data_IF_517654624657
#
_entry.id   IF_517654624657
#
_cell.length_a   1.000
_cell.length_b   1.000
_cell.length_c   1.000
_cell.angle_alpha   90.00
_cell.angle_beta   90.00
_cell.angle_gamma   90.00
#
_symmetry.space_group_name_H-M   'P 1'
#
loop_
_entity.id
_entity.type
_entity.pdbx_description
1 polymer ?
#
# COMPACT_ATOMS: atom_id res chain seq x y z
N UNK A 1 -10.29 -8.65 14.83
CA UNK A 1 -9.61 -7.78 14.90
C UNK A 1 -9.66 -6.03 15.50
N UNK A 2 -9.03 -5.68 16.64
CA UNK A 2 -9.17 -4.52 17.00
C UNK A 2 -7.34 -3.82 17.30
N UNK A 3 -8.22 -2.51 16.45
CA UNK A 3 -6.51 -1.20 16.13
C UNK A 3 -7.00 -0.06 17.26
N UNK A 4 -7.84 -0.51 18.26
CA UNK A 4 -7.84 0.54 19.12
C UNK A 4 -6.75 1.07 19.41
N UNK A 5 -6.02 2.63 19.78
CA UNK A 5 -5.64 3.07 19.99
C UNK A 5 -3.96 2.96 19.44
N UNK A 6 -4.24 2.15 18.13
CA UNK A 6 -3.05 2.43 16.75
C UNK A 6 -2.87 3.83 16.50
N UNK A 7 -2.06 3.97 15.45
CA UNK A 7 -1.99 5.06 14.43
C UNK A 7 -1.28 4.44 13.60
N UNK A 8 -2.20 4.38 12.19
CA UNK A 8 -1.28 4.21 11.05
C UNK A 8 -1.46 5.39 9.94
N UNK A 9 -0.31 4.97 9.13
CA UNK A 9 0.05 6.15 7.87
C UNK A 9 -0.32 4.97 6.54
N UNK A 10 -1.53 5.64 5.92
CA UNK A 10 -1.81 4.98 4.43
C UNK A 10 -1.71 6.08 3.21
N UNK A 11 0.06 5.43 2.82
CA UNK A 11 0.14 6.39 1.26
C UNK A 11 -0.68 6.14 0.47
N UNK A 12 -0.75 6.94 -0.46
CA UNK A 12 -1.78 6.92 -1.59
C UNK A 12 -3.23 6.63 -0.57
N UNK A 13 -3.83 7.27 -0.04
CA UNK A 13 -5.11 6.99 0.47
C UNK A 13 -6.51 7.37 0.26
N UNK A 14 -6.23 8.32 -1.47
CA UNK A 14 -7.07 9.29 -1.60
C UNK A 14 -8.12 8.25 -2.38
N UNK A 15 -8.17 7.36 -2.92
CA UNK A 15 -9.19 6.51 -3.68
C UNK A 15 -8.10 4.90 -3.77
N UNK A 16 -9.32 4.43 -4.46
CA UNK A 16 -8.91 2.58 -4.83
C UNK A 16 -9.04 1.83 -3.70
N UNK A 17 -7.68 0.97 -3.30
CA UNK A 17 -7.03 0.10 -2.38
C UNK A 17 -6.46 1.02 -0.92
N UNK A 18 -6.23 2.27 -1.32
CA UNK A 18 -5.59 3.39 -0.29
C UNK A 18 -6.91 3.61 0.78
N UNK A 19 -7.63 4.11 -0.61
CA UNK A 19 -9.39 4.39 0.31
C UNK A 19 -10.04 3.47 1.31
N UNK A 20 -10.12 2.40 0.61
CA UNK A 20 -10.74 0.90 1.32
C UNK A 20 -10.13 0.66 2.79
N UNK A 21 -8.46 0.55 2.55
CA UNK A 21 -7.29 0.22 4.12
C UNK A 21 -7.77 1.56 4.66
N UNK A 22 -7.87 2.72 4.57
CA UNK A 22 -7.82 3.98 5.72
C UNK A 22 -9.44 3.10 6.00
N UNK A 23 -10.56 3.26 5.50
CA UNK A 23 -11.43 3.27 6.10
C UNK A 23 -11.51 2.04 6.90
N UNK A 24 -11.25 0.67 6.64
CA UNK A 24 -10.97 -0.78 7.01
C UNK A 24 -10.30 -0.60 8.65
N UNK A 25 -8.97 0.02 8.14
CA UNK A 25 -8.57 0.36 10.19
C UNK A 25 -9.11 1.64 10.67
N UNK A 26 -9.72 2.02 9.93
CA UNK A 26 -10.26 3.32 11.21
C UNK A 26 -11.12 2.70 12.06
N UNK A 27 -12.32 1.86 10.84
CA UNK A 27 -13.45 1.18 11.67
C UNK A 27 -12.83 -0.06 12.83
N UNK A 28 -11.82 -0.36 12.63
CA UNK A 28 -11.07 -1.20 13.41
C UNK A 28 -10.16 -0.71 15.06
N UNK A 29 -11.26 0.81 14.19
CA UNK A 29 -10.32 1.71 16.02
C UNK A 29 -9.06 2.52 15.75
N UNK A 30 -8.01 2.30 14.76
CA UNK A 30 -7.01 3.14 14.53
C UNK A 30 -7.52 4.38 13.89
N UNK A 31 -6.51 5.53 14.75
CA UNK A 31 -6.72 6.78 14.05
C UNK A 31 -5.55 7.01 12.58
N UNK A 32 -6.10 7.13 11.50
CA UNK A 32 -5.90 6.76 9.95
C UNK A 32 -5.12 7.82 9.34
N UNK A 33 -3.76 8.34 9.18
CA UNK A 33 -3.09 9.58 8.22
C UNK A 33 -3.65 9.07 6.99
N UNK A 34 -4.40 9.79 5.96
CA UNK A 34 -4.41 9.47 4.76
C UNK A 34 -3.52 10.57 4.32
N UNK A 35 -2.54 10.21 3.78
CA UNK A 35 -2.04 10.58 2.55
C UNK A 35 -1.85 10.67 1.38
N UNK A 36 -2.00 12.38 0.52
CA UNK A 36 -2.32 12.38 -0.72
C UNK A 36 -0.87 13.02 -1.26
N UNK A 37 -1.02 13.15 -2.60
CA UNK A 37 -0.10 14.01 -3.27
C UNK A 37 -0.72 15.33 -3.91
N UNK A 38 -1.72 15.14 -4.82
CA UNK A 38 -2.08 15.81 -5.97
C UNK A 38 -3.44 16.26 -5.29
N UNK A 39 -4.56 15.32 -5.23
CA UNK A 39 -5.76 15.43 -5.09
C UNK A 39 -6.32 15.28 -4.25
N UNK A 40 -6.26 16.83 -2.96
CA UNK A 40 -7.25 16.63 -1.35
C UNK A 40 -8.58 16.23 -1.29
N UNK A 41 -9.40 16.83 -2.65
CA UNK A 41 -10.56 16.50 -2.58
C UNK A 41 -11.26 15.32 -2.20
N UNK A 42 -10.14 14.24 -2.97
CA UNK A 42 -10.53 12.88 -2.75
C UNK A 42 -9.62 12.36 -1.54
N UNK A 43 -8.96 13.07 -1.16
CA UNK A 43 -8.49 12.51 0.27
C UNK A 43 -9.52 12.86 1.39
N UNK A 44 -9.73 14.24 1.22
CA UNK A 44 -11.37 14.58 2.16
C UNK A 44 -12.66 13.34 1.98
N UNK A 45 -12.52 13.03 0.78
CA UNK A 45 -13.92 11.92 0.80
C UNK A 45 -13.55 11.15 1.52
N UNK A 46 -11.89 9.94 1.60
CA UNK A 46 -11.79 9.17 2.29
C UNK A 46 -11.64 9.56 3.74
N UNK A 47 -11.63 10.98 4.11
CA UNK A 47 -11.26 11.46 5.51
C UNK A 47 -13.30 11.51 5.85
N UNK A 48 -14.11 11.58 5.12
CA UNK A 48 -15.55 11.61 5.54
C UNK A 48 -15.85 10.00 5.68
N UNK A 49 -15.52 9.39 4.19
CA UNK A 49 -16.15 7.75 4.89
C UNK A 49 -15.34 6.92 5.90
N UNK A 50 -14.21 7.51 6.59
CA UNK A 50 -13.34 7.10 7.33
C UNK A 50 -14.88 7.56 8.55
N UNK A 51 -14.94 8.44 8.81
CA UNK A 51 -16.19 9.27 9.83
C UNK A 51 -17.47 8.04 9.81
N UNK A 52 -17.76 8.28 9.39
CA UNK A 52 -18.91 7.13 8.60
C UNK A 52 -18.99 5.85 9.05
N UNK A 53 -17.45 5.21 9.20
CA UNK A 53 -17.05 3.93 9.74
C UNK A 53 -17.20 3.78 10.79
N UNK A 54 -17.27 5.32 12.06
CA UNK A 54 -16.87 5.34 13.20
C UNK A 54 -15.52 5.13 13.47
N UNK A 55 -14.82 5.85 12.48
CA UNK A 55 -13.50 6.35 13.06
C UNK A 55 -12.93 7.89 12.55
N UNK A 56 -11.44 7.54 13.06
CA UNK A 56 -10.73 9.17 13.21
C UNK A 56 -9.80 8.95 12.58
N UNK A 57 -9.55 10.12 11.95
CA UNK A 57 -8.06 10.84 10.86
C UNK A 57 -8.11 11.70 10.39
N UNK A 58 -7.07 12.26 9.65
CA UNK A 58 -6.29 13.25 9.43
C UNK A 58 -5.65 13.01 7.78
N UNK A 59 -6.07 14.18 6.97
CA UNK A 59 -5.57 14.40 5.59
C UNK A 59 -3.81 14.58 5.96
N UNK A 60 -2.99 14.57 4.77
CA UNK A 60 -1.15 14.61 4.86
C UNK A 60 -1.04 14.53 3.71
N UNK A 61 -0.49 15.68 3.34
CA UNK A 61 -0.09 15.91 1.64
C UNK A 61 1.40 16.36 1.91
N UNK A 62 1.80 14.82 1.40
CA UNK A 62 2.73 15.12 0.80
C UNK A 62 3.44 14.09 -0.37
N UNK A 63 4.42 14.21 -1.78
CA UNK A 63 4.83 13.36 -2.52
C UNK A 63 5.61 12.51 -2.00
N UNK A 64 5.48 10.54 -1.75
CA UNK A 64 6.14 10.02 -1.51
C UNK A 64 7.82 9.83 -2.40
N UNK A 65 7.73 10.21 -3.27
CA UNK A 65 8.81 10.50 -4.02
C UNK A 65 10.57 11.46 -3.59
N UNK A 66 9.67 12.05 -2.69
CA UNK A 66 10.36 13.39 -2.29
C UNK A 66 10.93 13.12 -0.73
N UNK A 67 11.95 12.70 -0.77
CA UNK A 67 12.45 12.04 0.33
C UNK A 67 12.37 13.08 1.90
N UNK A 68 12.61 14.42 1.51
CA UNK A 68 12.90 15.53 2.65
C UNK A 68 11.27 15.98 2.90
N UNK A 69 10.12 15.86 2.10
CA UNK A 69 8.81 16.11 2.32
C UNK A 69 8.34 14.91 2.85
N UNK A 70 8.40 13.95 2.49
CA UNK A 70 8.33 12.69 3.04
C UNK A 70 8.75 12.63 4.79
N UNK A 71 9.80 12.85 5.07
CA UNK A 71 10.74 12.98 6.60
C UNK A 71 9.75 13.60 7.21
N UNK A 72 9.82 15.12 7.02
CA UNK A 72 9.23 16.16 7.48
C UNK A 72 7.94 15.80 8.06
N UNK A 73 6.63 15.04 6.79
CA UNK A 73 5.69 15.12 7.28
C UNK A 73 5.66 13.83 8.49
N UNK A 74 5.88 12.51 8.14
CA UNK A 74 6.41 11.59 9.03
C UNK A 74 6.61 11.76 10.25
N UNK A 75 7.49 12.68 10.71
CA UNK A 75 8.29 13.22 12.24
C UNK A 75 7.02 14.23 12.11
N UNK A 76 6.40 14.50 11.59
CA UNK A 76 5.35 15.68 12.31
C UNK A 76 4.11 14.83 13.16
N UNK A 77 3.94 13.97 12.08
CA UNK A 77 2.62 13.00 12.47
C UNK A 77 2.96 12.22 13.86
N UNK A 78 4.74 11.51 13.53
CA UNK A 78 4.56 11.05 14.98
C UNK A 78 5.03 12.17 16.13
N UNK A 79 4.87 13.48 16.28
CA UNK A 79 4.98 14.43 16.98
C UNK A 79 3.62 14.84 17.25
N UNK A 80 3.13 14.88 16.53
CA UNK A 80 1.68 14.77 16.86
C UNK A 80 0.88 14.05 17.65
N UNK A 81 0.98 12.42 17.96
CA UNK A 81 0.53 11.22 18.05
C UNK A 81 1.51 10.45 19.15
N UNK A 82 2.17 10.69 18.99
CA UNK A 82 3.74 10.10 20.18
C UNK A 82 4.19 8.80 19.58
N UNK A 83 3.58 8.16 18.37
CA UNK A 83 3.53 6.98 17.77
C UNK A 83 3.23 6.95 16.57
N UNK A 84 3.90 6.22 15.73
CA UNK A 84 3.19 5.43 14.50
C UNK A 84 3.31 3.70 14.85
N UNK A 85 2.26 2.93 14.66
CA UNK A 85 2.25 1.68 14.79
C UNK A 85 1.75 0.73 13.34
N UNK A 86 1.17 1.63 12.76
CA UNK A 86 1.39 1.16 11.14
C UNK A 86 1.48 1.54 10.10
N UNK A 87 2.39 1.11 9.17
CA UNK A 87 2.67 1.83 7.85
C UNK A 87 2.24 1.08 6.64
N UNK A 88 1.39 1.45 5.57
CA UNK A 88 0.99 0.73 4.60
C UNK A 88 1.50 1.92 3.11
N UNK A 89 2.41 1.29 2.72
CA UNK A 89 2.83 1.38 1.55
C UNK A 89 2.35 1.64 0.40
N UNK A 90 0.96 2.09 -0.16
CA UNK A 90 -0.01 2.13 -1.24
C UNK A 90 0.08 2.78 -2.34
N UNK A 91 1.24 4.23 -1.73
CA UNK A 91 0.91 5.16 -2.93
C UNK A 91 1.98 4.33 -4.16
N UNK A 92 1.46 4.88 -5.50
CA UNK A 92 2.10 3.85 -6.57
C UNK A 92 1.27 4.88 -7.85
N UNK A 93 2.05 4.35 -8.80
CA UNK A 93 1.69 4.84 -10.12
C UNK A 93 2.37 3.33 -11.22
N UNK A 94 1.26 3.79 -12.44
CA UNK A 94 2.00 2.82 -13.83
C UNK A 94 2.16 3.60 -14.92
N UNK A 95 2.94 3.50 -15.55
CA UNK A 95 3.68 4.30 -16.82
C UNK A 95 3.59 3.06 -17.94
N UNK A 96 2.46 2.86 -18.49
CA UNK A 96 2.88 1.66 -19.44
C UNK A 96 3.09 1.91 -20.85
N UNK A 97 4.12 0.69 -21.03
CA UNK A 97 4.34 0.88 -22.85
C UNK A 97 5.53 -0.14 -22.89
N UNK A 98 5.84 -0.29 -24.41
CA UNK A 98 6.67 -1.47 -25.14
C UNK A 98 7.83 -1.12 -24.31
N UNK A 99 9.19 -1.87 -23.80
CA UNK A 99 10.57 -1.77 -23.62
C UNK A 99 11.32 -0.85 -24.54
N UNK A 100 10.88 -0.83 -26.33
CA UNK A 100 11.19 -0.60 -27.06
C UNK A 100 10.57 0.94 -27.09
N UNK A 101 10.19 1.76 -26.14
CA UNK A 101 9.30 2.83 -26.58
C UNK A 101 9.36 3.42 -25.19
N UNK A 102 9.78 2.58 -24.75
CA UNK A 102 9.41 3.25 -23.00
C UNK A 102 10.56 4.42 -22.76
N UNK A 103 10.06 5.07 -22.33
CA UNK A 103 11.00 6.49 -21.68
C UNK A 103 11.88 6.46 -19.97
N UNK A 104 12.91 7.40 -20.18
CA UNK A 104 13.55 6.81 -18.94
C UNK A 104 13.00 7.80 -18.10
N UNK A 105 12.08 8.68 -18.40
CA UNK A 105 11.54 9.47 -17.49
C UNK A 105 10.12 8.88 -16.68
N UNK A 106 9.62 7.57 -17.38
CA UNK A 106 8.35 6.68 -17.19
C UNK A 106 8.97 5.98 -16.36
N UNK A 107 10.48 5.30 -16.97
CA UNK A 107 11.04 4.09 -15.79
C UNK A 107 11.06 4.78 -14.79
N UNK A 108 12.11 6.13 -14.27
CA UNK A 108 12.59 6.85 -13.37
C UNK A 108 11.27 6.91 -12.39
N UNK A 109 10.35 7.23 -12.94
CA UNK A 109 9.16 8.61 -12.29
C UNK A 109 8.37 7.16 -11.74
N UNK A 110 8.19 5.79 -12.07
CA UNK A 110 7.41 4.95 -11.51
C UNK A 110 8.26 4.48 -10.28
N UNK A 111 9.83 3.55 -10.80
CA UNK A 111 10.80 3.36 -9.66
C UNK A 111 10.57 4.45 -8.23
N UNK A 112 10.57 5.64 -8.84
CA UNK A 112 10.70 6.80 -7.58
C UNK A 112 9.52 6.73 -7.02
N UNK A 113 7.97 6.64 -7.32
CA UNK A 113 6.79 6.83 -6.89
C UNK A 113 6.84 5.21 -6.26
N UNK A 114 6.98 4.05 -6.20
CA UNK A 114 6.34 2.61 -5.97
C UNK A 114 7.12 2.28 -4.94
N UNK A 115 8.95 2.55 -5.39
CA UNK A 115 9.95 1.87 -5.00
C UNK A 115 10.87 2.65 -3.60
N UNK A 116 10.98 3.59 -4.64
CA UNK A 116 11.82 4.61 -3.64
C UNK A 116 11.06 5.14 -2.40
N UNK A 117 9.81 5.78 -2.95
CA UNK A 117 8.97 6.62 -1.92
C UNK A 117 8.84 5.40 -0.65
N UNK A 118 8.58 4.21 -0.70
CA UNK A 118 8.11 3.32 0.03
C UNK A 118 9.24 3.30 0.94
N UNK A 119 10.92 3.09 0.25
CA UNK A 119 11.79 2.87 0.98
C UNK A 119 12.05 4.21 1.53
N UNK A 120 11.36 5.46 1.41
CA UNK A 120 11.76 6.89 2.10
C UNK A 120 10.30 6.68 3.46
N UNK A 121 9.30 6.07 3.17
CA UNK A 121 8.25 6.05 4.40
C UNK A 121 9.07 4.85 5.73
N UNK A 122 9.65 3.78 5.00
CA UNK A 122 9.27 3.40 5.59
C UNK A 122 11.24 3.34 6.62
N UNK A 123 12.18 3.97 6.12
CA UNK A 123 12.94 4.61 6.55
C UNK A 123 12.93 5.84 7.88
N UNK A 124 11.57 6.78 7.26
CA UNK A 124 11.08 7.48 8.31
C UNK A 124 10.39 6.96 9.64
N UNK A 125 9.57 5.93 9.36
CA UNK A 125 9.13 5.50 10.53
C UNK A 125 9.79 3.99 10.91
N UNK A 126 10.43 3.71 10.44
CA UNK A 126 11.17 2.57 11.25
C UNK A 126 12.13 3.03 12.78
N UNK A 127 12.56 4.18 12.84
CA UNK A 127 13.56 4.36 13.72
C UNK A 127 12.39 4.96 14.66
N UNK A 128 11.06 5.22 14.90
CA UNK A 128 9.62 4.79 15.94
C UNK A 128 9.27 3.99 16.04
N UNK A 129 9.26 3.41 15.41
CA UNK A 129 8.57 1.84 15.70
C UNK A 129 9.85 0.89 16.14
N UNK A 130 11.13 0.97 16.08
CA UNK A 130 12.23 0.94 17.18
C UNK A 130 12.52 1.10 18.28
N UNK A 131 11.98 2.01 18.38
CA UNK A 131 11.76 2.74 19.87
C UNK A 131 10.64 2.24 20.72
N UNK A 132 9.58 2.42 20.14
CA UNK A 132 8.03 1.36 20.49
C UNK A 132 8.39 0.15 20.94
N UNK A 133 9.34 -0.60 19.96
CA UNK A 133 9.80 -2.17 20.00
C UNK A 133 8.53 -2.98 19.42
N UNK A 134 7.89 -2.60 18.70
CA UNK A 134 6.52 -2.71 17.78
C UNK A 134 6.33 -2.57 16.68
N UNK A 135 5.77 -2.45 15.69
CA UNK A 135 5.14 -2.08 14.49
C UNK A 135 4.66 -3.14 13.15
N UNK A 136 3.83 -2.52 12.58
CA UNK A 136 3.60 -3.46 11.25
C UNK A 136 4.14 -2.31 9.83
N UNK A 137 4.23 -3.21 9.06
CA UNK A 137 5.03 -2.44 7.49
C UNK A 137 4.31 -3.71 6.45
N UNK A 138 2.90 -2.63 6.05
CA UNK A 138 2.20 -3.32 4.67
C UNK A 138 3.19 -2.96 3.12
N UNK A 139 3.19 -3.22 2.44
CA UNK A 139 3.69 -3.04 1.34
C UNK A 139 2.84 -3.47 -0.02
N UNK A 140 2.08 -2.53 -0.42
CA UNK A 140 1.43 -3.46 -1.63
C UNK A 140 1.75 -3.09 -2.93
N UNK A 141 2.18 -4.47 -2.97
CA UNK A 141 3.23 -4.58 -4.15
C UNK A 141 1.52 -5.07 -5.46
N UNK A 142 2.39 -6.39 -6.44
CA UNK A 142 1.30 -6.57 -7.21
C UNK A 142 1.37 -8.27 -7.75
N UNK A 143 0.37 -8.94 -8.18
CA UNK A 143 0.56 -9.94 -8.99
C UNK A 143 1.83 -9.89 -10.00
N UNK A 144 1.71 -8.83 -10.81
CA UNK A 144 2.79 -8.47 -11.95
C UNK A 144 4.45 -8.17 -11.28
N UNK A 145 5.03 -8.54 -10.08
CA UNK A 145 5.97 -8.29 -9.39
C UNK A 145 6.43 -9.92 -9.76
N UNK A 146 5.67 -10.46 -9.34
CA UNK A 146 5.60 -12.11 -9.81
C UNK A 146 5.51 -12.56 -11.31
N UNK A 147 4.76 -12.11 -11.83
CA UNK A 147 4.35 -12.90 -13.84
C UNK A 147 4.98 -12.24 -14.36
N UNK A 148 5.70 -10.41 -14.12
CA UNK A 148 5.86 -10.02 -14.79
C UNK A 148 4.27 -9.83 -16.16
N UNK A 149 4.92 -8.53 -16.83
CA UNK A 149 3.33 -8.34 -17.64
C UNK A 149 4.36 -7.60 -18.93
N UNK A 150 3.29 -8.23 -20.15
CA UNK A 150 4.27 -7.31 -21.32
C UNK A 150 3.62 -5.82 -21.45
N UNK A 151 4.21 -4.60 -21.77
CA UNK A 151 4.47 -3.37 -21.83
C UNK A 151 4.40 -2.93 -19.95
N UNK A 152 4.79 -3.68 -18.79
CA UNK A 152 4.78 -3.11 -17.75
C UNK A 152 6.45 -2.94 -16.92
N UNK A 153 6.99 -3.14 -17.67
CA UNK A 153 8.82 -3.23 -17.51
C UNK A 153 9.44 -2.93 -15.96
N UNK A 154 9.10 -1.16 -16.05
CA UNK A 154 9.08 -0.46 -15.32
C UNK A 154 8.39 -0.81 -13.74
N UNK A 155 6.75 -0.67 -13.91
CA UNK A 155 6.13 -1.31 -12.45
C UNK A 155 6.01 -2.91 -12.16
N UNK A 156 6.70 -3.65 -12.67
CA UNK A 156 6.75 -5.23 -12.67
C UNK A 156 8.28 -4.48 -12.08
N UNK A 157 9.17 -4.05 -12.50
CA UNK A 157 10.57 -4.06 -11.56
C UNK A 157 10.43 -3.32 -10.48
N UNK A 158 9.36 -2.28 -10.46
CA UNK A 158 8.96 -1.48 -9.10
C UNK A 158 8.45 -2.36 -7.98
N UNK A 159 7.46 -3.13 -8.30
CA UNK A 159 6.91 -3.67 -7.57
C UNK A 159 7.74 -5.31 -7.15
N UNK A 160 8.46 -5.94 -7.66
CA UNK A 160 9.61 -6.86 -7.71
C UNK A 160 10.47 -6.47 -6.56
N UNK A 161 10.96 -5.02 -6.86
CA UNK A 161 11.66 -4.39 -6.10
C UNK A 161 11.15 -3.97 -4.63
N UNK A 162 9.76 -4.16 -4.22
CA UNK A 162 9.25 -3.81 -3.25
C UNK A 162 9.32 -5.13 -2.22
N UNK A 163 9.05 -6.10 -2.89
CA UNK A 163 8.92 -7.77 -2.31
C UNK A 163 10.50 -7.94 -1.70
N UNK A 164 11.76 -7.84 -2.67
CA UNK A 164 13.04 -7.45 -1.97
C UNK A 164 13.09 -6.78 -0.77
N UNK A 165 12.66 -5.57 -0.54
CA UNK A 165 12.16 -4.46 0.33
C UNK A 165 11.63 -4.86 1.95
N UNK A 166 10.67 -5.54 1.42
CA UNK A 166 9.81 -6.21 2.69
C UNK A 166 10.73 -7.30 3.17
N UNK A 167 11.32 -8.25 2.41
CA UNK A 167 12.38 -9.53 2.80
C UNK A 167 13.42 -8.59 3.90
N UNK A 168 14.27 -8.10 3.32
CA UNK A 168 15.05 -7.31 3.89
C UNK A 168 14.77 -6.76 5.23
N UNK A 169 14.11 -5.67 4.89
CA UNK A 169 13.55 -5.32 6.33
C UNK A 169 12.62 -5.90 7.29
N UNK A 170 12.00 -7.30 7.31
CA UNK A 170 11.49 -8.16 7.73
C UNK A 170 12.49 -8.85 8.79
N UNK A 171 13.98 -9.48 7.77
CA UNK A 171 14.80 -9.95 8.92
C UNK A 171 15.37 -8.50 9.83
N UNK A 172 15.25 -7.35 9.07
CA UNK A 172 16.28 -6.05 10.19
C UNK A 172 15.54 -5.69 10.72
N UNK A 173 14.69 -5.89 10.93
CA UNK A 173 13.41 -5.37 12.06
C UNK A 173 12.92 -5.90 13.07
N UNK A 174 12.75 -7.29 12.78
CA UNK A 174 11.97 -8.41 13.22
C UNK A 174 12.77 -8.33 15.03
N UNK A 175 14.41 -7.98 15.37
CA UNK A 175 14.54 -8.10 16.85
C UNK A 175 14.17 -6.74 17.41
N UNK A 176 12.99 -6.01 17.17
CA UNK A 176 12.62 -4.82 17.54
C UNK A 176 11.05 -5.61 17.28
N UNK A 177 10.07 -6.12 17.02
CA UNK A 177 9.22 -6.84 17.06
C UNK A 177 8.32 -5.68 16.08
N UNK A 178 9.39 -5.95 15.13
CA UNK A 178 8.38 -4.86 14.01
C UNK A 178 8.03 -5.95 12.51
N UNK A 179 6.65 -6.44 12.08
CA UNK A 179 6.38 -7.00 11.07
C UNK A 179 6.19 -6.41 10.10
N UNK A 180 7.02 -6.90 8.40
CA UNK A 180 7.02 -6.37 7.63
C UNK A 180 6.75 -7.50 6.40
N UNK A 181 5.09 -7.45 5.63
CA UNK A 181 5.14 -8.11 4.86
C UNK A 181 4.50 -7.44 3.61
N UNK A 182 3.89 -8.00 2.30
CA UNK A 182 3.49 -7.14 1.27
C UNK A 182 2.55 -8.33 0.46
N UNK A 183 1.61 -7.60 0.30
CA UNK A 183 0.66 -8.25 -0.50
C UNK A 183 0.58 -7.80 -2.47
N UNK A 184 0.20 -8.68 -2.52
CA UNK A 184 0.47 -8.86 -4.13
C UNK A 184 -1.27 -8.74 -4.74
N UNK A 185 -1.76 -7.53 -4.77
CA UNK A 185 -3.21 -7.74 -5.64
C UNK A 185 -3.11 -8.40 -7.09
N UNK A 186 -4.09 -9.23 -7.89
CA UNK A 186 -4.28 -9.33 -8.65
C UNK A 186 -4.84 -8.08 -9.19
N UNK A 187 -6.13 -8.56 -10.12
CA UNK A 187 -6.59 -7.33 -11.11
C UNK A 187 -7.96 -6.82 -9.92
N UNK A 188 -8.03 -5.75 -9.51
CA UNK A 188 -8.61 -5.46 -8.57
C UNK A 188 -9.91 -4.19 -9.41
N UNK A 189 -11.03 -3.67 -9.15
CA UNK A 189 -12.05 -3.23 -9.60
C UNK A 189 -11.78 -1.59 -9.09
N UNK A 190 -10.99 -1.04 -9.55
CA UNK A 190 -10.43 0.77 -9.22
C UNK A 190 -10.78 1.39 -10.47
N UNK A 191 -10.42 2.26 -10.08
CA UNK A 191 -10.52 3.28 -11.58
C UNK A 191 -9.00 3.30 -12.88
N UNK A 192 -8.38 2.23 -12.17
CA UNK A 192 -7.42 1.98 -13.05
C UNK A 192 -7.64 0.83 -14.54
N UNK A 193 -8.68 0.23 -13.94
CA UNK A 193 -9.19 -1.17 -14.64
C UNK A 193 -10.91 -0.68 -15.23
N UNK A 194 -11.39 0.23 -14.41
CA UNK A 194 -12.48 1.13 -15.02
C UNK A 194 -12.63 0.88 -16.71
N UNK A 195 -11.52 1.33 -17.25
CA UNK A 195 -11.44 1.91 -18.78
C UNK A 195 -10.96 0.66 -19.95
N UNK A 196 -11.54 -0.60 -19.08
CA UNK A 196 -11.82 -1.51 -19.83
C UNK A 196 -12.93 -1.96 -20.66
N UNK A 197 -13.05 -2.80 -22.07
CA UNK A 197 -13.95 -3.14 -22.65
C UNK A 197 -14.73 -3.74 -21.84
N UNK A 198 -15.91 -4.71 -22.05
CA UNK A 198 -16.39 -5.75 -22.01
C UNK A 198 -15.69 -7.01 -21.83
N UNK A 199 -15.03 -7.42 -23.50
CA UNK A 199 -14.44 -8.35 -24.23
C UNK A 199 -13.37 -8.43 -23.43
N UNK A 200 -12.29 -7.06 -22.92
CA UNK A 200 -11.46 -7.37 -22.27
C UNK A 200 -11.57 -7.76 -20.98
N UNK A 201 -12.72 -7.44 -20.36
CA UNK A 201 -13.05 -7.78 -19.41
C UNK A 201 -13.59 -9.64 -19.07
N UNK A 202 -14.13 -9.67 -20.15
CA UNK A 202 -14.95 -11.47 -19.87
C UNK A 202 -13.61 -12.20 -20.30
N UNK A 203 -12.26 -11.59 -21.21
CA UNK A 203 -11.14 -12.60 -21.25
C UNK A 203 -10.43 -12.62 -20.14
N UNK A 204 -10.09 -11.41 -19.24
CA UNK A 204 -9.73 -11.24 -18.15
C UNK A 204 -10.10 -12.48 -17.45
N UNK A 205 -11.50 -12.54 -17.17
CA UNK A 205 -12.28 -13.10 -15.98
C UNK A 205 -11.87 -14.78 -16.01
N UNK A 206 -11.74 -14.95 -17.35
CA UNK A 206 -11.57 -16.49 -18.04
C UNK A 206 -10.46 -17.04 -17.20
N UNK A 207 -9.51 -16.23 -17.08
CA UNK A 207 -7.88 -16.33 -15.94
C UNK A 207 -8.20 -16.11 -14.99
N UNK A 208 -9.46 -16.06 -14.42
CA UNK A 208 -9.88 -15.56 -12.52
C UNK A 208 -10.44 -17.00 -12.12
N UNK A 209 -9.61 -18.07 -11.62
CA UNK A 209 -10.31 -19.36 -10.72
C UNK A 209 -11.51 -18.99 -9.94
N UNK A 210 -11.57 -17.55 -9.47
CA UNK A 210 -12.88 -17.02 -8.35
C UNK A 210 -13.76 -16.50 -9.85
N UNK A 211 -13.54 -16.13 -11.00
CA UNK A 211 -14.42 -16.17 -11.47
C UNK A 211 -15.20 -14.23 -11.84
N UNK A 212 -14.30 -13.31 -10.88
CA UNK A 212 -14.48 -12.06 -10.64
C UNK A 212 -13.44 -11.33 -10.28
N UNK A 213 -13.64 -10.13 -10.64
CA UNK A 213 -12.35 -8.94 -10.06
C UNK A 213 -12.17 -9.33 -8.58
N UNK A 214 -11.21 -8.81 -7.92
CA UNK A 214 -11.10 -8.26 -6.84
C UNK A 214 -11.65 -7.04 -6.37
N UNK A 215 -12.03 -6.73 -5.32
CA UNK A 215 -12.20 -5.55 -4.95
C UNK A 215 -11.60 -4.40 -3.85
N UNK A 216 -11.42 -3.40 -3.81
CA UNK A 216 -10.39 -2.86 -2.91
C UNK A 216 -10.91 -3.27 -1.45
N UNK A 217 -12.19 -3.56 -1.06
CA UNK A 217 -12.05 -4.51 0.34
C UNK A 217 -11.53 -6.03 0.59
N UNK A 218 -11.30 -6.77 -0.59
CA UNK A 218 -10.84 -8.06 -0.74
C UNK A 218 -9.33 -7.87 0.00
N UNK A 219 -8.61 -6.67 -0.80
CA UNK A 219 -7.07 -6.40 -0.30
C UNK A 219 -7.12 -5.67 0.92
N UNK A 220 -8.18 -5.05 1.34
CA UNK A 220 -8.04 -4.24 2.85
C UNK A 220 -8.34 -4.91 3.58
N UNK A 221 -9.10 -5.70 3.98
CA UNK A 221 -9.19 -7.04 4.39
C UNK A 221 -8.12 -7.95 5.13
N UNK A 222 -7.03 -8.17 3.98
CA UNK A 222 -5.78 -8.78 3.85
C UNK A 222 -5.20 -8.05 5.23
N UNK A 223 -4.90 -6.52 4.44
CA UNK A 223 -4.10 -5.44 4.98
C UNK A 223 -3.94 -5.56 6.25
N UNK A 224 -5.62 -5.75 6.61
CA UNK A 224 -6.25 -5.32 7.93
C UNK A 224 -5.78 -6.49 9.21
N UNK A 225 -5.90 -7.54 8.86
CA UNK A 225 -5.49 -8.89 9.22
C UNK A 225 -3.76 -8.81 9.76
N UNK A 226 -2.89 -8.37 8.76
CA UNK A 226 -1.42 -7.78 8.45
C UNK A 226 -1.53 -6.63 9.65
N UNK A 227 -2.11 -5.86 10.02
CA UNK A 227 -1.83 -4.75 11.03
C UNK A 227 -2.16 -5.01 11.88
N UNK A 228 -2.64 -6.41 12.29
CA UNK A 228 -3.53 -6.50 13.89
C UNK A 228 -2.05 -7.70 14.55
N UNK A 229 -2.58 -7.59 16.09
CA UNK A 229 -1.75 -9.04 16.48
C UNK A 229 -2.01 -9.82 16.20
N UNK A 230 -3.06 -10.20 15.48
CA UNK A 230 -3.58 -11.97 15.12
C UNK A 230 -2.20 -12.60 13.93
N UNK A 231 -1.77 -11.33 13.66
CA UNK A 231 -0.53 -11.72 12.56
C UNK A 231 0.93 -11.29 13.33
N UNK A 232 1.06 -11.69 14.03
CA UNK A 232 1.71 -10.81 15.13
C UNK A 232 3.15 -11.82 15.03
N UNK A 233 3.06 -13.07 14.31
CA UNK A 233 4.43 -14.79 13.86
C UNK A 233 4.41 -14.20 12.62
N UNK A 234 3.97 -13.27 11.83
CA UNK A 234 4.27 -13.34 10.05
C UNK A 234 4.77 -12.31 9.73
N UNK A 235 6.15 -12.38 9.00
CA UNK A 235 7.42 -11.47 8.36
C UNK A 235 7.63 -11.84 7.35
N UNK A 236 8.18 -11.04 6.45
CA UNK A 236 8.60 -12.00 5.18
C UNK A 236 8.09 -11.94 4.27
N UNK A 237 6.79 -11.88 4.26
CA UNK A 237 5.47 -12.73 4.05
C UNK A 237 4.96 -11.73 2.12
N UNK A 238 4.52 -12.54 1.20
CA UNK A 238 3.96 -11.76 0.10
C UNK A 238 2.89 -12.66 -0.04
N UNK A 239 1.46 -12.03 0.26
CA UNK A 239 0.06 -12.32 0.20
C UNK A 239 -0.85 -12.46 -0.85
N UNK A 240 -0.51 -13.47 -1.93
CA UNK A 240 -1.52 -13.27 -2.96
C UNK A 240 -2.68 -12.82 -2.77
N UNK A 241 -3.65 -11.66 -3.01
CA UNK A 241 -5.21 -11.41 -3.49
C UNK A 241 -5.52 -11.16 -4.38
N UNK A 242 -5.39 -12.34 -5.40
CA UNK A 242 -5.84 -12.05 -7.20
C UNK A 242 -6.75 -13.18 -7.39
N UNK A 243 -7.76 -13.76 -6.29
CA UNK A 243 -8.93 -14.87 -6.93
C UNK A 243 -8.33 -16.34 -7.73
N UNK A 244 -6.85 -16.44 -7.75
CA UNK A 244 -6.47 -17.53 -8.21
C UNK A 244 -5.59 -17.71 -9.06
N UNK A 245 -5.74 -16.26 -9.55
CA UNK A 245 -4.86 -16.00 -10.83
C UNK A 245 -3.45 -16.36 -10.88
N UNK A 246 -3.04 -15.87 -10.07
CA UNK A 246 -1.52 -16.86 -9.39
C UNK A 246 -1.22 -17.51 -8.60
N UNK A 247 -0.96 -18.35 -8.11
CA UNK A 247 -0.70 -19.90 -7.51
C UNK A 247 0.93 -20.06 -7.04
#
# INVERSE_FOLDING_TARGET
MTLKDKVALVTGGSRGIGRSVCVRLAGAGAFVFINYARNEEAARETLRLVGQAGGNGKVVRFDVADDRATAEAIAALIREKGRIDILVNNAGESRDGLLVRMKEQDWGRVLDTNLTGAFHCCRAAAYAMMKQRGGRIINVSSLVALSGNAGQANYSASKAGLIGLTKSLARELAPRAICVNAVAPGLIDTDMTSAMTEEQREKILEGIPLSRLGTPDDVAGVVLFLASDEAGYITGQVIGVNGGLYM
#
